data_IF_900805325183
#
_entry.id   IF_900805325183
#
_cell.length_a   1.000
_cell.length_b   1.000
_cell.length_c   1.000
_cell.angle_alpha   90.00
_cell.angle_beta   90.00
_cell.angle_gamma   90.00
#
_symmetry.space_group_name_H-M   'P 1'
#
loop_
_entity.id
_entity.type
_entity.pdbx_description
1 polymer ?
#
# COMPACT_ATOMS: atom_id res chain seq x y z
N UNK A 1 1.18 27.73 -2.94
CA UNK A 1 1.91 26.46 -3.02
C UNK A 1 0.66 25.82 -2.37
N UNK A 2 0.78 24.13 -3.12
CA UNK A 2 -0.02 23.50 -2.26
C UNK A 2 0.26 22.01 -1.99
N UNK A 3 0.12 21.80 -0.92
CA UNK A 3 0.33 19.99 -0.19
C UNK A 3 -0.34 19.12 -0.54
N UNK A 4 -0.06 17.95 -0.64
CA UNK A 4 -1.16 16.99 -1.00
C UNK A 4 -0.70 15.34 -0.09
N UNK A 5 -1.82 16.01 0.81
CA UNK A 5 -1.05 14.76 1.62
C UNK A 5 -1.94 12.88 1.42
N UNK A 6 -0.64 12.06 1.23
CA UNK A 6 -1.24 10.58 0.87
C UNK A 6 -1.39 9.84 2.20
N UNK A 7 -2.31 8.86 2.60
CA UNK A 7 -2.38 8.34 3.83
C UNK A 7 -1.12 7.02 3.50
N UNK A 8 -0.76 7.33 4.82
CA UNK A 8 0.82 6.34 4.76
C UNK A 8 0.57 5.18 4.65
N UNK A 9 -0.43 4.44 4.27
CA UNK A 9 -0.73 2.84 3.65
C UNK A 9 -0.72 3.24 2.23
N UNK A 10 -1.39 4.33 1.51
CA UNK A 10 -1.08 4.22 -0.30
C UNK A 10 0.00 4.92 -0.27
N UNK A 11 0.89 5.45 0.49
CA UNK A 11 2.34 6.01 -0.26
C UNK A 11 3.33 4.33 0.31
N UNK A 12 2.60 3.50 1.14
CA UNK A 12 4.02 2.77 1.72
C UNK A 12 3.62 1.38 1.16
N UNK A 13 2.43 0.53 0.31
CA UNK A 13 2.39 -0.42 0.34
C UNK A 13 2.83 -0.57 -1.06
N UNK A 14 2.66 0.03 -2.11
CA UNK A 14 2.93 -0.34 -3.37
C UNK A 14 4.70 -0.76 -3.31
N UNK A 15 5.36 -0.43 -2.26
CA UNK A 15 6.93 -0.93 -1.79
C UNK A 15 6.80 -2.45 -1.62
N UNK A 16 5.62 -2.78 -1.25
CA UNK A 16 5.68 -4.32 -0.79
C UNK A 16 6.52 -5.46 -2.33
N UNK A 17 5.57 -4.78 -3.00
CA UNK A 17 5.69 -5.74 -4.53
C UNK A 17 6.86 -5.69 -5.03
N UNK A 18 7.87 -4.17 -4.74
CA UNK A 18 9.17 -4.19 -5.33
C UNK A 18 10.29 -4.89 -4.45
N UNK A 19 9.87 -5.34 -2.67
CA UNK A 19 10.37 -5.65 -2.02
C UNK A 19 10.25 -7.24 -2.16
N UNK A 20 9.10 -7.56 -2.54
CA UNK A 20 8.84 -9.16 -2.98
C UNK A 20 9.91 -9.49 -4.32
N UNK A 21 9.65 -8.87 -5.19
CA UNK A 21 10.82 -8.76 -6.13
C UNK A 21 11.72 -8.94 -5.80
N UNK A 22 12.63 -8.10 -5.41
CA UNK A 22 13.93 -8.31 -4.52
C UNK A 22 14.45 -9.82 -3.90
N UNK A 23 13.41 -9.97 -2.97
CA UNK A 23 13.58 -11.24 -2.60
C UNK A 23 13.51 -12.70 -3.47
N UNK A 24 12.51 -12.64 -4.22
CA UNK A 24 12.00 -13.04 -5.33
C UNK A 24 13.36 -13.95 -6.43
N UNK A 25 13.72 -12.42 -6.85
CA UNK A 25 15.02 -12.69 -7.90
C UNK A 25 16.23 -13.35 -7.11
N UNK A 26 16.26 -13.18 -5.67
CA UNK A 26 17.25 -13.58 -5.18
C UNK A 26 17.27 -15.03 -4.49
N UNK A 27 16.34 -15.46 -4.02
CA UNK A 27 15.79 -16.77 -3.86
C UNK A 27 14.88 -17.87 -4.55
N UNK A 28 14.75 -17.25 -5.55
CA UNK A 28 13.86 -18.06 -6.40
C UNK A 28 12.83 -19.04 -5.84
N UNK A 29 13.15 -20.50 -6.56
CA UNK A 29 12.14 -21.84 -6.26
C UNK A 29 12.37 -22.04 -4.46
N UNK A 30 13.71 -21.53 -3.83
CA UNK A 30 14.19 -22.21 -2.23
C UNK A 30 13.19 -21.37 -1.32
N UNK A 31 12.44 -20.23 -1.75
CA UNK A 31 11.39 -19.33 -0.64
C UNK A 31 10.51 -19.04 -1.82
N UNK A 32 9.17 -19.04 -1.12
CA UNK A 32 8.05 -18.81 -1.33
C UNK A 32 7.87 -17.04 -1.39
N UNK A 33 7.49 -16.50 -1.77
CA UNK A 33 7.63 -14.92 -1.57
C UNK A 33 6.27 -14.11 -2.10
N UNK A 34 5.14 -13.83 -1.20
CA UNK A 34 3.65 -13.33 -1.45
C UNK A 34 3.73 -12.25 -0.69
N UNK A 35 2.82 -10.72 -1.57
CA UNK A 35 2.35 -10.02 -0.55
C UNK A 35 1.20 -10.29 -0.44
N UNK A 36 1.03 -9.77 1.06
CA UNK A 36 -0.24 -9.67 1.91
C UNK A 36 -1.22 -8.59 0.75
N UNK A 37 -2.53 -9.83 0.45
CA UNK A 37 -3.71 -9.23 -0.30
C UNK A 37 -4.96 -7.76 0.46
N UNK A 38 -4.36 -8.20 1.96
CA UNK A 38 -5.16 -7.87 3.02
C UNK A 38 -4.44 -6.23 3.22
N UNK A 39 -5.62 -5.51 3.11
CA UNK A 39 -5.47 -4.29 3.70
C UNK A 39 -5.42 -3.60 5.24
N UNK A 40 -4.08 -3.57 5.44
CA UNK A 40 -3.56 -2.84 6.59
C UNK A 40 -3.86 -1.89 7.40
N UNK A 41 -4.55 -0.70 6.31
CA UNK A 41 -4.71 0.36 6.81
C UNK A 41 -6.33 0.74 7.56
N UNK A 42 -5.94 1.29 8.60
CA UNK A 42 -6.97 1.30 9.84
C UNK A 42 -8.27 2.53 9.73
N UNK A 43 -8.46 3.36 8.53
CA UNK A 43 -8.79 4.21 8.13
C UNK A 43 -9.38 3.71 6.64
N UNK A 44 -10.54 4.50 6.84
CA UNK A 44 -11.38 4.55 5.16
C UNK A 44 -11.58 6.16 4.88
N UNK A 45 -11.21 6.15 3.86
CA UNK A 45 -12.27 7.77 2.96
C UNK A 45 -13.74 7.72 4.08
N UNK A 46 -13.93 9.16 4.66
CA UNK A 46 -15.18 9.28 4.80
C UNK A 46 -15.66 10.62 4.54
N UNK A 47 -16.23 10.40 3.47
CA UNK A 47 -17.29 11.46 3.34
C UNK A 47 -18.49 12.39 4.09
N UNK A 48 -18.14 14.07 4.80
CA UNK A 48 -19.29 13.94 5.59
C UNK A 48 -20.38 14.46 4.78
N UNK A 49 -22.02 14.30 5.05
CA UNK A 49 -23.26 14.36 4.32
C UNK A 49 -23.08 15.78 4.55
N UNK A 50 -23.11 16.22 3.38
CA UNK A 50 -23.32 17.89 2.87
C UNK A 50 -22.42 18.81 2.31
N UNK A 51 -20.83 18.07 2.45
CA UNK A 51 -19.80 18.42 1.77
C UNK A 51 -19.95 18.69 -0.01
N UNK A 52 -21.41 18.06 -0.41
CA UNK A 52 -22.03 18.61 -2.23
C UNK A 52 -23.13 18.53 -2.28
N UNK A 53 -23.34 20.40 -1.75
CA UNK A 53 -24.21 21.72 -2.21
C UNK A 53 -23.90 22.76 -1.48
#
# INVERSE_FOLDING_TARGET
>A
MALIDLAHWASEFPWCDQAAGMLRSHFGASLPVRVSTIRTDPWNVATRPGDGT
#
